data_IF_467192719832
#
_entry.id   IF_467192719832
#
_cell.length_a   1.000
_cell.length_b   1.000
_cell.length_c   1.000
_cell.angle_alpha   90.00
_cell.angle_beta   90.00
_cell.angle_gamma   90.00
#
_symmetry.space_group_name_H-M   'P 1'
#
loop_
_entity.id
_entity.type
_entity.pdbx_description
1 polymer ?
#
# COMPACT_ATOMS: atom_id res chain seq x y z
N UNK A 1 -13.59 -17.91 -8.90
CA UNK A 1 -13.44 -17.13 -8.97
C UNK A 1 -12.37 -17.24 -7.85
N UNK A 2 -11.06 -16.94 -7.93
CA UNK A 2 -9.62 -16.82 -7.75
C UNK A 2 -9.65 -15.66 -7.74
N UNK A 3 -9.45 -14.57 -5.96
CA UNK A 3 -8.80 -13.48 -5.65
C UNK A 3 -7.60 -12.98 -5.86
N UNK A 4 -7.44 -12.08 -7.04
CA UNK A 4 -6.18 -11.75 -7.72
C UNK A 4 -5.16 -11.48 -6.65
N UNK A 5 -4.29 -12.85 -6.57
CA UNK A 5 -3.40 -12.41 -5.12
C UNK A 5 -2.29 -11.31 -5.88
N UNK A 6 -1.87 -10.70 -4.97
CA UNK A 6 -1.27 -9.56 -5.52
C UNK A 6 0.35 -9.85 -5.50
N UNK A 7 0.60 -9.61 -6.62
CA UNK A 7 2.15 -10.30 -7.66
C UNK A 7 3.39 -9.58 -6.44
N UNK A 8 4.48 -10.45 -6.50
CA UNK A 8 5.73 -9.43 -6.57
C UNK A 8 5.97 -8.60 -7.20
N UNK A 9 6.98 -7.88 -7.03
CA UNK A 9 7.18 -6.80 -7.62
C UNK A 9 8.19 -7.55 -8.63
N UNK A 10 9.10 -8.30 -8.46
CA UNK A 10 9.56 -9.34 -9.36
C UNK A 10 9.22 -10.14 -10.16
N UNK A 11 7.91 -10.26 -9.67
CA UNK A 11 6.45 -11.03 -10.77
C UNK A 11 6.25 -10.19 -11.64
N UNK A 12 6.45 -9.13 -11.27
CA UNK A 12 5.56 -7.85 -11.69
C UNK A 12 6.62 -7.80 -13.42
N UNK A 13 7.90 -7.53 -12.87
CA UNK A 13 8.75 -6.91 -14.02
C UNK A 13 9.10 -8.25 -14.14
N UNK A 14 8.81 -9.36 -14.43
CA UNK A 14 9.43 -11.09 -14.79
C UNK A 14 10.88 -10.96 -14.36
N UNK A 15 11.23 -10.89 -13.28
CA UNK A 15 12.66 -10.74 -13.11
C UNK A 15 13.38 -11.81 -12.20
N UNK A 16 14.09 -12.35 -12.06
CA UNK A 16 14.50 -13.60 -10.79
C UNK A 16 15.05 -12.52 -9.55
N UNK A 17 15.72 -12.97 -8.71
CA UNK A 17 16.31 -12.58 -6.94
C UNK A 17 17.39 -11.83 -7.44
N UNK A 18 17.97 -12.85 -8.69
CA UNK A 18 19.72 -11.92 -8.99
C UNK A 18 19.65 -11.21 -10.08
N UNK A 19 19.13 -10.18 -9.75
CA UNK A 19 18.97 -8.92 -10.56
C UNK A 19 20.39 -7.76 -10.55
N UNK A 20 20.20 -7.19 -11.48
CA UNK A 20 20.77 -6.11 -11.84
C UNK A 20 20.64 -4.93 -12.28
N UNK A 21 20.90 -3.54 -11.93
CA UNK A 21 20.26 -2.45 -12.29
C UNK A 21 19.59 -2.10 -13.70
N UNK A 22 20.79 -2.35 -14.51
CA UNK A 22 20.32 -2.20 -15.80
C UNK A 22 19.04 -3.41 -16.29
N UNK A 23 18.96 -4.67 -15.80
CA UNK A 23 18.01 -5.09 -16.07
C UNK A 23 16.54 -4.97 -15.18
N UNK A 24 16.81 -4.39 -14.46
CA UNK A 24 15.24 -3.53 -13.83
C UNK A 24 15.12 -2.11 -14.90
N UNK A 25 15.84 -1.62 -15.47
CA UNK A 25 15.45 -0.50 -16.19
C UNK A 25 15.22 -1.28 -17.84
N UNK A 26 16.01 -1.71 -18.23
CA UNK A 26 15.55 -3.04 -19.62
C UNK A 26 14.04 -3.54 -19.23
N UNK A 27 14.12 -4.39 -18.18
CA UNK A 27 12.39 -4.89 -18.14
C UNK A 27 11.59 -4.31 -18.28
N UNK A 28 11.54 -2.69 -17.06
CA UNK A 28 10.63 -1.88 -17.37
C UNK A 28 10.19 -0.95 -18.50
N UNK A 29 11.31 -1.03 -19.50
CA UNK A 29 11.00 -0.13 -20.53
C UNK A 29 10.77 -1.55 -21.76
N UNK A 30 10.71 -2.62 -21.71
CA UNK A 30 9.76 -3.87 -22.18
C UNK A 30 8.54 -3.45 -22.19
N UNK A 31 8.23 -3.66 -20.84
CA UNK A 31 6.87 -3.54 -19.99
C UNK A 31 5.79 -2.78 -20.58
N UNK A 32 6.40 -1.41 -20.97
CA UNK A 32 5.88 -0.32 -21.27
C UNK A 32 5.61 -0.30 -22.50
N UNK A 33 6.55 -0.83 -23.38
CA UNK A 33 6.40 -0.89 -24.80
C UNK A 33 5.48 -1.65 -25.76
N UNK A 34 5.36 -3.22 -24.47
CA UNK A 34 4.25 -3.92 -24.76
C UNK A 34 2.98 -3.43 -24.62
N UNK A 35 2.82 -2.42 -23.56
CA UNK A 35 1.75 -1.19 -23.06
C UNK A 35 1.18 -0.13 -24.04
N UNK A 36 2.30 -0.03 -24.49
CA UNK A 36 1.91 0.95 -25.77
C UNK A 36 0.16 0.83 -26.42
N UNK A 37 -0.31 1.77 -26.60
CA UNK A 37 -1.77 2.02 -26.99
C UNK A 37 -2.44 1.53 -28.19
N UNK A 38 -1.15 1.46 -28.78
CA UNK A 38 -1.22 0.85 -30.08
C UNK A 38 -0.79 -0.76 -30.48
N UNK A 39 0.06 -1.34 -29.88
CA UNK A 39 -0.13 -2.29 -29.53
C UNK A 39 -0.64 -2.98 -28.61
N UNK A 40 -2.20 -4.10 -29.28
CA UNK A 40 -3.45 -4.17 -28.44
C UNK A 40 -3.30 -5.58 -27.50
N UNK A 41 -1.79 -5.16 -27.08
CA UNK A 41 -1.39 -6.76 -25.76
C UNK A 41 -1.96 -6.23 -24.64
N UNK A 42 -3.12 -6.72 -23.84
CA UNK A 42 -3.70 -6.90 -23.06
C UNK A 42 -2.78 -7.31 -22.06
N UNK A 43 -2.06 -7.12 -21.24
CA UNK A 43 -1.43 -7.15 -20.02
C UNK A 43 -2.01 -7.15 -18.65
N UNK A 44 -1.66 -8.48 -17.99
CA UNK A 44 -2.67 -8.49 -17.20
C UNK A 44 -1.97 -7.59 -15.96
N UNK A 45 -0.83 -7.05 -15.61
CA UNK A 45 -0.05 -6.39 -14.88
C UNK A 45 -0.54 -5.40 -15.03
N UNK A 46 -1.27 -4.14 -13.78
CA UNK A 46 -1.59 -2.87 -14.17
C UNK A 46 0.02 -1.95 -14.21
N UNK A 47 -0.18 -0.52 -14.93
CA UNK A 47 0.74 0.54 -15.52
C UNK A 47 1.13 0.99 -13.97
N UNK A 48 0.19 1.01 -13.15
CA UNK A 48 0.60 1.57 -11.44
C UNK A 48 1.56 0.79 -11.24
N UNK A 49 1.21 -0.38 -11.15
CA UNK A 49 1.79 -1.60 -10.27
C UNK A 49 3.17 -1.55 -11.02
N UNK A 50 3.76 -1.82 -12.51
CA UNK A 50 4.92 -1.73 -12.90
C UNK A 50 5.74 -1.14 -12.55
N UNK A 51 5.25 0.62 -12.61
CA UNK A 51 5.78 1.69 -11.86
C UNK A 51 6.22 1.59 -10.37
N UNK A 52 5.36 1.05 -9.46
CA UNK A 52 5.58 0.64 -8.74
C UNK A 52 6.69 -0.44 -7.79
N UNK A 53 6.56 -1.15 -9.09
CA UNK A 53 7.93 -2.19 -8.88
C UNK A 53 9.25 -1.12 -9.08
N UNK A 54 8.93 -1.01 -10.44
CA UNK A 54 10.44 -0.14 -10.86
C UNK A 54 11.04 0.30 -9.66
N UNK A 55 10.40 1.08 -9.02
CA UNK A 55 10.73 2.72 -7.88
C UNK A 55 11.18 1.94 -7.00
N UNK A 56 10.58 0.98 -6.47
CA UNK A 56 10.72 0.09 -5.07
C UNK A 56 12.16 -0.67 -5.73
N UNK A 57 12.54 -1.37 -6.91
CA UNK A 57 13.75 -2.63 -7.17
C UNK A 57 15.20 -1.94 -7.72
N UNK A 58 13.97 -0.13 -8.04
CA UNK A 58 15.74 0.52 -8.18
C UNK A 58 16.15 1.51 -7.46
N UNK A 59 16.03 1.54 -6.35
CA UNK A 59 16.08 2.16 -5.40
C UNK A 59 17.38 1.25 -4.41
N UNK A 60 18.58 1.53 -4.20
CA UNK A 60 19.16 0.53 -3.14
C UNK A 60 18.70 0.81 -1.84
N UNK A 61 17.78 1.58 -1.09
CA UNK A 61 17.01 2.03 -0.30
C UNK A 61 16.05 1.27 0.04
N UNK A 62 14.98 1.30 -0.59
CA UNK A 62 14.01 0.45 -1.19
C UNK A 62 13.84 -0.56 -1.18
N UNK A 63 14.56 -1.44 -2.15
CA UNK A 63 15.27 -2.78 -2.51
C UNK A 63 15.13 -3.44 -0.90
N UNK A 64 15.90 -3.08 -0.15
CA UNK A 64 16.09 -3.97 1.50
C UNK A 64 15.65 -4.19 2.52
N UNK A 65 14.82 -2.65 2.29
CA UNK A 65 13.40 -2.50 2.96
C UNK A 65 12.35 -3.13 2.60
N UNK A 66 12.17 -3.79 1.64
CA UNK A 66 10.94 -4.41 0.86
C UNK A 66 11.50 -5.63 0.65
N UNK A 67 12.48 -6.08 0.43
CA UNK A 67 13.17 -7.58 0.72
C UNK A 67 12.91 -8.28 2.18
N UNK A 68 12.83 -7.33 3.10
CA UNK A 68 12.97 -7.35 4.25
C UNK A 68 11.44 -7.60 4.92
N UNK A 69 10.76 -6.77 4.16
CA UNK A 69 8.81 -7.31 4.34
C UNK A 69 7.81 -8.03 3.73
N UNK A 70 9.02 -8.19 2.99
CA UNK A 70 8.09 -8.52 1.07
C UNK A 70 6.91 -9.85 1.81
N UNK A 71 7.86 -10.50 2.94
CA UNK A 71 6.96 -11.72 3.28
C UNK A 71 5.38 -10.78 3.89
N UNK A 72 5.49 -9.96 5.33
CA UNK A 72 4.69 -9.31 5.79
C UNK A 72 3.67 -8.58 4.51
N UNK A 73 4.35 -7.87 3.41
CA UNK A 73 3.29 -7.35 2.60
C UNK A 73 2.74 -8.33 1.40
N UNK A 74 3.38 -9.37 1.55
CA UNK A 74 2.47 -10.37 0.42
C UNK A 74 2.05 -11.39 1.58
N UNK A 75 1.88 -11.91 2.73
CA UNK A 75 1.01 -13.08 3.58
C UNK A 75 0.13 -11.72 4.56
N UNK A 76 0.56 -10.44 4.64
CA UNK A 76 -0.27 -9.96 5.55
C UNK A 76 -1.98 -10.10 5.24
N UNK A 77 -2.73 -9.74 3.67
CA UNK A 77 -3.72 -10.23 3.66
C UNK A 77 -4.02 -11.71 4.34
N UNK A 78 -3.46 -12.57 4.64
CA UNK A 78 -3.63 -13.98 4.91
C UNK A 78 -3.69 -14.08 6.44
N UNK A 79 -3.13 -13.23 7.08
CA UNK A 79 -2.71 -13.14 9.06
C UNK A 79 -3.50 -12.70 9.47
N UNK A 80 -4.71 -13.80 10.62
CA UNK A 80 -5.33 -12.89 12.04
C UNK A 80 -4.98 -11.77 12.08
N UNK A 81 -4.50 -10.87 12.08
CA UNK A 81 -3.97 -9.97 12.70
C UNK A 81 -4.19 -8.78 11.75
N UNK A 82 -4.99 -8.90 10.83
CA UNK A 82 -5.50 -7.76 9.83
C UNK A 82 -6.64 -7.70 9.90
N UNK A 83 -7.50 -9.13 10.81
CA UNK A 83 -8.77 -8.93 11.31
C UNK A 83 -8.85 -8.65 12.94
N UNK A 84 -7.70 -8.80 13.50
CA UNK A 84 -8.14 -7.71 14.56
C UNK A 84 -7.22 -6.32 14.31
N UNK A 85 -6.64 -6.00 13.17
CA UNK A 85 -6.58 -4.62 12.70
C UNK A 85 -7.47 -3.67 12.05
N UNK A 86 -8.43 -4.61 11.80
CA UNK A 86 -9.48 -3.78 10.80
C UNK A 86 -11.11 -3.89 12.27
N UNK A 87 -11.10 -4.67 12.82
CA UNK A 87 -11.94 -4.63 13.99
C UNK A 87 -11.41 -3.56 15.22
N UNK A 88 -10.07 -2.80 15.40
CA UNK A 88 -9.30 -2.62 15.94
C UNK A 88 -8.97 -0.85 15.80
N UNK A 89 -9.09 -0.89 14.67
CA UNK A 89 -8.72 1.03 13.90
C UNK A 89 -10.04 1.43 13.23
N UNK A 90 -10.56 2.17 13.43
CA UNK A 90 -11.76 2.60 12.36
C UNK A 90 -11.14 3.28 11.26
N UNK A 91 -12.03 2.90 9.89
CA UNK A 91 -11.50 3.86 8.61
C UNK A 91 -10.70 4.51 8.81
N UNK A 92 -9.53 5.63 9.14
CA UNK A 92 -8.97 6.74 9.12
C UNK A 92 -8.90 7.08 7.60
N UNK A 93 -9.27 6.42 6.48
CA UNK A 93 -8.80 7.35 5.01
C UNK A 93 -9.87 8.43 5.12
N UNK A 94 -11.12 9.08 5.24
CA UNK A 94 -11.54 9.77 5.27
C UNK A 94 -10.91 10.89 6.16
N UNK A 95 -9.87 10.93 7.04
CA UNK A 95 -9.39 11.55 7.71
C UNK A 95 -8.27 12.36 7.23
N UNK A 96 -7.72 11.48 6.03
CA UNK A 96 -6.28 11.99 4.84
C UNK A 96 -6.60 13.57 4.05
N UNK A 97 -7.57 13.77 3.87
CA UNK A 97 -8.73 14.74 2.93
C UNK A 97 -8.44 16.48 4.02
N UNK A 98 -7.72 16.89 3.30
CA UNK A 98 -8.27 18.17 3.83
C UNK A 98 -9.91 19.30 4.05
N UNK A 99 -10.56 18.32 3.39
CA UNK A 99 -11.81 18.60 3.68
C UNK A 99 -12.44 18.13 5.00
N UNK A 100 -11.66 17.34 5.44
CA UNK A 100 -12.22 16.44 6.97
C UNK A 100 -12.36 17.56 8.20
N UNK A 101 -11.62 19.20 7.98
CA UNK A 101 -11.99 19.88 9.11
C UNK A 101 -11.99 21.35 8.05
N UNK A 102 -12.36 22.14 9.20
CA UNK A 102 -12.66 23.18 8.36
C UNK A 102 -11.97 24.49 9.61
N UNK A 103 -11.34 25.27 9.42
CA UNK A 103 -10.82 25.96 10.77
C UNK A 103 -9.90 25.29 11.74
N UNK A 104 -8.62 26.33 12.26
CA UNK A 104 -7.90 25.73 13.51
C UNK A 104 -8.88 26.05 15.23
N UNK A 105 -10.22 25.39 15.17
CA UNK A 105 -10.73 25.69 16.51
C UNK A 105 -11.19 24.30 16.86
N UNK A 106 -11.32 24.45 18.29
CA UNK A 106 -12.00 23.51 19.24
C UNK A 106 -13.01 23.17 18.80
N UNK A 107 -14.02 24.22 18.51
CA UNK A 107 -15.51 23.97 17.90
C UNK A 107 -16.01 23.51 16.55
N UNK A 108 -16.91 22.25 16.91
CA UNK A 108 -17.83 22.22 15.81
C UNK A 108 -17.18 21.12 14.66
N UNK A 109 -16.61 21.84 13.71
CA UNK A 109 -15.32 20.99 12.33
C UNK A 109 -14.22 21.45 12.53
N UNK A 110 -13.93 21.90 13.43
CA UNK A 110 -12.44 22.71 13.51
C UNK A 110 -11.93 21.44 13.55
N UNK A 111 -10.05 21.42 13.18
CA UNK A 111 -9.00 20.69 13.21
C UNK A 111 -8.84 19.53 14.58
N UNK A 112 -9.01 20.68 15.57
CA UNK A 112 -8.52 20.25 17.05
C UNK A 112 -9.79 18.82 17.20
N UNK A 113 -10.93 19.40 17.03
CA UNK A 113 -11.93 18.79 17.49
C UNK A 113 -12.20 17.40 16.72
N UNK A 114 -12.31 17.29 15.40
CA UNK A 114 -12.45 16.42 14.42
C UNK A 114 -11.30 15.17 14.59
N UNK A 115 -9.83 15.79 15.04
CA UNK A 115 -8.62 14.49 15.05
C UNK A 115 -8.56 13.80 16.64
N UNK A 116 -9.08 15.33 18.10
CA UNK A 116 -9.59 14.62 18.78
C UNK A 116 -10.68 13.64 19.04
N UNK A 117 -11.13 14.03 18.75
CA UNK A 117 -12.79 12.90 18.68
C UNK A 117 -12.47 11.26 18.20
N UNK A 118 -11.32 11.32 17.00
CA UNK A 118 -10.61 10.26 16.35
C UNK A 118 -9.72 9.38 16.85
N UNK A 119 -8.56 10.44 17.95
CA UNK A 119 -8.01 9.53 18.79
C UNK A 119 -8.77 8.97 20.26
N UNK A 120 -9.97 9.63 20.70
CA UNK A 120 -10.59 9.22 21.56
C UNK A 120 -11.23 8.24 21.46
N UNK A 121 -12.08 7.98 19.94
CA UNK A 121 -12.50 6.57 19.52
C UNK A 121 -11.17 5.51 19.09
N UNK A 122 -10.15 5.60 18.94
CA UNK A 122 -9.15 4.80 18.99
C UNK A 122 -8.59 4.31 20.95
N UNK A 123 -8.51 5.27 21.28
CA UNK A 123 -8.19 4.76 22.97
C UNK A 123 -9.22 4.45 23.84
N UNK A 124 -10.46 4.25 23.17
CA UNK A 124 -11.66 3.86 23.86
C UNK A 124 -11.69 2.05 23.34
N UNK A 125 -11.47 2.01 22.22
CA UNK A 125 -11.70 0.46 21.56
C UNK A 125 -10.62 -0.05 22.61
N UNK A 126 -9.24 0.68 22.58
CA UNK A 126 -8.15 -0.13 22.86
C UNK A 126 -8.27 -0.46 25.08
N UNK A 127 -8.99 0.66 25.62
CA UNK A 127 -9.09 0.00 26.90
C UNK A 127 -10.58 -0.46 27.08
N UNK A 128 -11.51 -1.06 26.07
CA UNK A 128 -12.50 -2.18 26.14
C UNK A 128 -12.08 -3.48 25.84
N UNK A 129 -10.66 -3.86 25.23
CA UNK A 129 -9.99 -5.06 24.87
C UNK A 129 -9.23 -5.36 26.60
N UNK A 130 -8.85 -4.42 26.71
CA UNK A 130 -8.14 -4.70 27.69
C UNK A 130 -8.65 -5.16 29.16
N UNK A 131 -9.75 -5.05 29.45
CA UNK A 131 -10.55 -5.26 30.40
C UNK A 131 -11.38 -7.00 30.24
N UNK A 132 -11.38 -7.48 29.10
CA UNK A 132 -11.88 -8.98 29.00
C UNK A 132 -10.77 -9.98 28.71
#
# INVERSE_FOLDING_TARGET
MALPRKRCHYEVLGLGRDYTADEIRSAYHQLALRRHPDKLTQSDISPAEATAAYEILSDPRECPWYDSHRSQILFSISTIDDINKSIFIPDLFPYFNNSAFSGHSDTGKGFYKVYSDVFEKIIRIRLVLRRS
#
